data_IF_671991311050
#
_entry.id   IF_671991311050
#
_cell.length_a   1.000
_cell.length_b   1.000
_cell.length_c   1.000
_cell.angle_alpha   90.00
_cell.angle_beta   90.00
_cell.angle_gamma   90.00
#
_symmetry.space_group_name_H-M   'P 1'
#
loop_
_entity.id
_entity.type
_entity.pdbx_description
1 polymer ?
#
# COMPACT_ATOMS: atom_id res chain seq x y z
N UNK A 1 -3.04 17.78 -14.23
CA UNK A 1 -4.30 18.00 -13.86
C UNK A 1 -5.35 16.85 -14.12
N UNK A 2 -5.46 16.62 -15.36
CA UNK A 2 -6.02 15.32 -15.79
C UNK A 2 -6.40 14.44 -14.41
N UNK A 3 -6.21 13.89 -13.56
CA UNK A 3 -6.37 12.93 -12.78
C UNK A 3 -7.34 13.78 -11.42
N UNK A 4 -7.44 15.07 -11.18
CA UNK A 4 -8.23 15.08 -10.06
C UNK A 4 -9.08 15.87 -11.18
N UNK A 5 -9.19 16.41 -12.36
CA UNK A 5 -10.80 16.66 -13.05
C UNK A 5 -11.18 15.24 -13.06
N UNK A 6 -10.45 14.15 -13.85
CA UNK A 6 -11.20 12.88 -13.62
C UNK A 6 -11.83 12.43 -12.46
N UNK A 7 -11.07 12.29 -11.25
CA UNK A 7 -11.67 12.00 -10.00
C UNK A 7 -12.64 12.84 -9.17
N UNK A 8 -12.73 14.48 -9.75
CA UNK A 8 -13.91 15.00 -8.81
C UNK A 8 -15.09 15.71 -10.10
N UNK A 9 -15.49 14.82 -10.75
CA UNK A 9 -16.52 14.82 -11.84
C UNK A 9 -17.77 14.69 -11.18
N UNK A 10 -17.71 14.14 -10.15
CA UNK A 10 -19.17 14.25 -9.61
C UNK A 10 -19.81 12.48 -9.61
N UNK A 11 -19.41 11.89 -10.79
CA UNK A 11 -19.59 10.61 -10.95
C UNK A 11 -18.45 9.83 -9.76
N UNK A 12 -17.26 9.62 -9.83
CA UNK A 12 -16.11 8.82 -8.93
C UNK A 12 -16.59 9.09 -7.46
N UNK A 13 -16.94 8.23 -7.19
CA UNK A 13 -17.05 7.65 -6.05
C UNK A 13 -15.85 7.47 -4.56
N UNK A 14 -15.01 6.54 -5.26
CA UNK A 14 -13.36 6.03 -4.79
C UNK A 14 -12.30 5.90 -5.44
N UNK A 15 -11.09 6.55 -5.32
CA UNK A 15 -10.18 6.24 -5.55
C UNK A 15 -9.14 5.15 -4.83
N UNK A 16 -8.99 4.18 -5.98
CA UNK A 16 -7.71 3.07 -5.12
C UNK A 16 -6.85 3.32 -5.76
N UNK A 17 -5.60 3.32 -4.83
CA UNK A 17 -3.97 3.79 -5.51
C UNK A 17 -3.82 2.29 -5.36
N UNK A 18 -3.35 2.02 -6.77
CA UNK A 18 -2.24 0.98 -6.94
C UNK A 18 -1.15 1.66 -7.77
N UNK A 19 -0.31 2.03 -6.94
CA UNK A 19 0.81 2.24 -7.48
C UNK A 19 1.91 1.20 -6.96
N UNK A 20 3.03 1.01 -7.41
CA UNK A 20 4.05 -0.14 -6.75
C UNK A 20 4.60 0.45 -4.92
N UNK A 21 4.53 -0.79 -4.02
CA UNK A 21 5.02 -0.02 -2.75
C UNK A 21 6.42 -0.24 -2.56
N UNK A 22 7.27 0.23 -3.73
CA UNK A 22 8.41 0.87 -3.17
C UNK A 22 8.54 2.44 -2.74
N UNK A 23 9.40 2.63 -2.16
CA UNK A 23 9.63 3.86 -1.04
C UNK A 23 9.25 5.31 -2.27
N UNK A 24 9.24 5.43 -3.83
CA UNK A 24 8.59 6.19 -4.30
C UNK A 24 7.47 5.86 -4.30
N UNK A 25 6.68 5.03 -4.79
CA UNK A 25 5.51 4.73 -4.91
C UNK A 25 4.96 5.07 -4.03
N UNK A 26 5.00 4.80 -2.47
CA UNK A 26 4.54 5.40 -1.11
C UNK A 26 4.24 6.75 -0.84
N UNK A 27 5.35 7.55 -1.69
CA UNK A 27 5.60 8.81 -1.80
C UNK A 27 4.42 9.32 -2.61
N UNK A 28 4.50 8.89 -3.47
CA UNK A 28 3.29 9.35 -4.75
C UNK A 28 2.26 9.07 -4.41
N UNK A 29 1.48 7.52 -3.84
CA UNK A 29 0.41 7.43 -3.73
C UNK A 29 -0.41 8.39 -2.07
N UNK A 30 0.99 8.75 -1.32
CA UNK A 30 0.51 9.44 -0.31
C UNK A 30 0.33 10.63 -0.31
N UNK A 31 0.87 11.78 -1.45
CA UNK A 31 0.92 13.14 -2.05
C UNK A 31 -0.79 12.88 -2.71
N UNK A 32 -0.82 11.45 -3.61
CA UNK A 32 -2.49 11.73 -4.27
C UNK A 32 -3.37 11.36 -3.23
N UNK A 33 -2.84 10.97 -1.98
CA UNK A 33 -4.14 10.73 -1.22
C UNK A 33 -4.70 12.01 -0.77
N UNK A 34 -3.49 12.87 -0.17
CA UNK A 34 -3.96 14.03 0.51
C UNK A 34 -4.47 15.05 -0.26
N UNK A 35 -4.75 15.04 -1.61
CA UNK A 35 -5.19 15.81 -2.50
C UNK A 35 -6.65 15.40 -2.61
N UNK A 36 -6.94 14.33 -2.83
CA UNK A 36 -8.24 13.75 -2.91
C UNK A 36 -8.64 14.21 -1.88
N UNK A 37 -8.41 13.17 -0.72
CA UNK A 37 -9.15 13.22 0.56
C UNK A 37 -9.36 14.90 1.01
N UNK A 38 -8.74 15.99 0.65
CA UNK A 38 -8.89 17.46 0.90
C UNK A 38 -9.79 17.81 -0.24
N UNK A 39 -10.98 17.11 -1.59
CA UNK A 39 -11.58 17.52 -2.09
C UNK A 39 -12.48 16.46 -1.37
N UNK A 40 -13.37 15.55 -0.29
CA UNK A 40 -14.26 14.72 0.52
C UNK A 40 -13.88 13.74 -0.90
N UNK A 41 -13.36 12.86 -1.43
CA UNK A 41 -13.08 11.69 -2.14
C UNK A 41 -12.62 10.61 -1.13
N UNK A 42 -13.21 9.51 -0.92
CA UNK A 42 -13.09 8.31 -0.40
C UNK A 42 -11.89 7.76 -1.34
N UNK A 43 -10.54 7.85 -0.68
CA UNK A 43 -9.42 6.97 -1.33
C UNK A 43 -8.60 6.34 -0.85
N UNK A 44 -8.94 4.98 -1.27
CA UNK A 44 -8.38 3.36 -0.63
C UNK A 44 -6.60 3.18 -1.69
N UNK A 45 -6.58 2.36 -0.15
CA UNK A 45 -4.91 1.38 -1.56
C UNK A 45 -4.98 0.08 -1.25
N UNK A 46 -4.81 -0.62 -2.16
CA UNK A 46 -4.21 -2.07 -2.49
C UNK A 46 -3.69 -2.42 -1.10
N UNK A 47 -4.14 -3.80 -0.16
CA UNK A 47 -3.32 -3.73 0.52
C UNK A 47 -1.94 -4.43 0.34
N UNK A 48 -0.84 -3.88 0.92
CA UNK A 48 0.38 -4.66 0.81
C UNK A 48 0.19 -5.98 0.86
N UNK A 49 0.28 -7.09 0.21
CA UNK A 49 -0.19 -8.31 0.33
C UNK A 49 0.43 -9.39 1.79
N UNK A 50 -0.70 -9.67 2.31
CA UNK A 50 -0.50 -10.78 3.02
C UNK A 50 -1.57 -11.77 1.83
N UNK A 51 -1.22 -12.72 0.77
CA UNK A 51 -2.26 -13.44 0.75
C UNK A 51 -2.76 -14.01 1.24
N UNK A 52 -4.21 -14.60 1.18
CA UNK A 52 -5.11 -15.17 2.61
C UNK A 52 -4.99 -16.58 1.65
N UNK A 53 -3.88 -17.00 2.94
CA UNK A 53 -3.30 -18.58 1.77
C UNK A 53 -1.70 -18.74 2.22
N UNK A 54 -0.92 -17.89 2.59
CA UNK A 54 0.70 -17.84 3.08
C UNK A 54 0.80 -17.95 4.39
N UNK A 55 0.17 -19.37 4.79
CA UNK A 55 0.84 -20.03 6.62
C UNK A 55 2.03 -20.73 5.95
N UNK A 56 2.51 -19.80 7.22
CA UNK A 56 4.41 -20.46 7.34
C UNK A 56 5.56 -19.99 6.48
N UNK A 57 5.93 -19.24 5.46
CA UNK A 57 6.73 -18.95 4.75
C UNK A 57 7.45 -17.77 5.12
N UNK A 58 7.31 -17.27 5.83
CA UNK A 58 7.55 -15.57 6.33
C UNK A 58 8.10 -15.43 7.64
N UNK A 59 8.62 -17.05 8.06
CA UNK A 59 9.07 -17.07 9.86
C UNK A 59 10.71 -16.68 9.45
N UNK A 60 10.99 -14.92 9.40
CA UNK A 60 11.55 -14.45 8.72
C UNK A 60 13.11 -15.70 8.86
N UNK A 61 13.86 -16.15 7.84
CA UNK A 61 15.21 -16.86 7.95
C UNK A 61 16.11 -15.70 8.99
N UNK A 62 16.40 -14.41 9.72
CA UNK A 62 16.66 -13.86 10.21
C UNK A 62 16.23 -14.45 11.76
N UNK A 63 15.11 -14.65 12.02
CA UNK A 63 14.40 -15.34 13.64
C UNK A 63 15.39 -16.62 13.11
N UNK A 64 15.11 -17.61 12.35
CA UNK A 64 15.66 -19.15 12.60
C UNK A 64 17.48 -18.64 12.27
N UNK A 65 17.83 -18.16 11.59
CA UNK A 65 19.41 -18.04 12.00
C UNK A 65 19.60 -17.46 13.37
N UNK A 66 19.14 -16.82 13.88
CA UNK A 66 19.34 -16.40 15.10
C UNK A 66 19.05 -17.23 16.39
N UNK A 67 18.31 -17.99 16.17
CA UNK A 67 17.67 -19.23 16.66
C UNK A 67 18.62 -20.54 16.92
N UNK A 68 19.41 -20.65 15.72
CA UNK A 68 20.08 -21.36 15.27
C UNK A 68 21.93 -21.66 15.72
N UNK A 69 22.19 -20.05 15.84
CA UNK A 69 23.40 -19.69 16.32
C UNK A 69 23.57 -19.41 17.94
N UNK A 70 22.11 -19.43 19.00
CA UNK A 70 22.14 -19.51 20.30
C UNK A 70 22.17 -21.09 20.33
N UNK A 71 22.34 -22.02 19.46
CA UNK A 71 22.73 -23.17 20.15
C UNK A 71 24.20 -23.28 20.29
N UNK A 72 25.27 -22.66 21.07
CA UNK A 72 26.25 -23.52 21.67
C UNK A 72 26.87 -22.10 22.39
#
# INVERSE_FOLDING_TARGET
HKLIERATDGLVQEVILASNFTAEGEATAHVIAQALKARGLTVTRLARGVPAGSELEYVDLGTIAHALVDRH
#
